data_IF_366980809995
#
_entry.id   IF_366980809995
#
_cell.length_a   1.000
_cell.length_b   1.000
_cell.length_c   1.000
_cell.angle_alpha   90.00
_cell.angle_beta   90.00
_cell.angle_gamma   90.00
#
_symmetry.space_group_name_H-M   'P 1'
#
loop_
_entity.id
_entity.type
_entity.pdbx_description
1 polymer ?
#
# COMPACT_ATOMS: atom_id res chain seq x y z
N UNK A 1 6.91 -2.51 4.75
CA UNK A 1 5.99 -2.58 4.95
C UNK A 1 5.00 -3.86 5.28
N UNK A 2 4.48 -3.95 6.22
CA UNK A 2 3.29 -5.04 6.32
C UNK A 2 1.76 -4.79 6.10
N UNK A 3 1.47 -5.62 5.78
CA UNK A 3 -0.31 -5.38 5.72
C UNK A 3 -1.03 -4.68 6.78
N UNK A 4 -0.90 -4.94 7.69
CA UNK A 4 -1.64 -4.08 8.81
C UNK A 4 -1.02 -3.02 8.36
N UNK A 5 0.27 -2.36 8.11
CA UNK A 5 0.90 -0.89 8.01
C UNK A 5 0.10 -0.17 6.68
N UNK A 6 0.15 -1.21 5.51
CA UNK A 6 -0.52 -0.39 4.55
C UNK A 6 -2.03 -0.07 4.25
N UNK A 7 -2.68 -1.39 5.42
CA UNK A 7 -4.18 -1.17 5.32
C UNK A 7 -4.46 -0.06 6.27
N UNK A 8 -3.41 0.25 7.45
CA UNK A 8 -3.57 1.29 8.53
C UNK A 8 -3.39 2.74 7.49
N UNK A 9 -2.32 3.09 6.79
CA UNK A 9 -2.11 3.74 5.99
C UNK A 9 -3.19 4.15 4.88
N UNK A 10 -3.40 3.50 4.36
CA UNK A 10 -4.86 3.67 3.87
C UNK A 10 -6.21 4.20 4.04
N UNK A 11 -5.89 3.63 5.18
CA UNK A 11 -7.24 4.35 6.09
C UNK A 11 -7.30 5.64 6.58
N UNK A 12 -6.02 6.09 6.61
CA UNK A 12 -5.39 7.32 7.16
C UNK A 12 -5.50 8.34 6.09
N UNK A 13 -5.66 8.22 5.39
CA UNK A 13 -5.12 9.02 3.89
C UNK A 13 -7.18 8.85 3.02
N UNK A 14 -8.32 8.33 3.77
CA UNK A 14 -8.90 8.43 3.58
C UNK A 14 -9.82 7.90 2.91
N UNK A 15 -9.12 6.43 2.76
CA UNK A 15 -10.05 5.39 2.27
C UNK A 15 -10.53 4.22 3.44
N UNK A 16 -11.27 3.42 3.15
CA UNK A 16 -11.92 3.05 3.96
C UNK A 16 -11.86 0.99 3.42
N UNK A 17 -10.60 0.99 3.35
CA UNK A 17 -10.28 -0.34 3.29
C UNK A 17 -10.48 -1.08 3.74
N UNK A 18 -10.76 -3.15 3.47
CA UNK A 18 -10.90 -3.70 4.42
C UNK A 18 -10.23 -4.94 4.76
N UNK A 19 -9.19 -4.76 3.84
CA UNK A 19 -8.61 -5.87 3.53
C UNK A 19 -7.05 -5.07 2.61
N UNK A 20 -6.26 -5.56 2.91
CA UNK A 20 -5.28 -5.35 1.51
C UNK A 20 -4.19 -6.64 1.53
N UNK A 21 -3.86 -6.71 -0.16
CA UNK A 21 -2.96 -7.41 -0.65
C UNK A 21 -1.76 -7.17 -1.10
N UNK A 22 -0.63 -8.17 -0.36
CA UNK A 22 0.77 -7.31 -1.13
C UNK A 22 0.80 -7.77 -2.08
N UNK A 23 1.39 -6.84 -3.48
CA UNK A 23 1.54 -7.38 -5.08
C UNK A 23 3.00 -7.44 -5.04
N UNK A 24 3.56 -6.48 -4.58
CA UNK A 24 5.10 -6.86 -5.06
C UNK A 24 5.87 -5.77 -4.15
N UNK A 25 7.15 -6.37 -3.92
CA UNK A 25 8.15 -5.78 -2.79
C UNK A 25 9.29 -5.64 -3.93
N UNK A 26 9.47 -4.18 -4.05
CA UNK A 26 10.46 -4.26 -5.12
C UNK A 26 12.12 -3.42 -4.25
N UNK A 27 13.19 -3.92 -4.88
CA UNK A 27 14.39 -3.99 -4.45
C UNK A 27 14.71 -2.36 -3.93
N UNK A 28 14.42 -1.44 -4.85
CA UNK A 28 13.78 -0.45 -5.03
C UNK A 28 13.19 0.37 -3.81
N UNK A 29 12.79 0.35 -2.94
CA UNK A 29 11.83 0.62 -2.60
C UNK A 29 10.76 0.61 -2.39
N UNK A 30 10.22 0.42 -3.93
CA UNK A 30 8.35 0.37 -3.81
C UNK A 30 7.76 -0.76 -3.55
N UNK A 31 6.56 -0.30 -3.29
CA UNK A 31 5.88 -1.69 -2.72
C UNK A 31 4.27 -1.49 -3.06
N UNK A 32 3.92 -1.98 -3.79
CA UNK A 32 2.76 -2.44 -4.52
C UNK A 32 1.52 -3.22 -3.66
N UNK A 33 0.77 -2.68 -3.34
CA UNK A 33 -0.63 -2.88 -2.38
C UNK A 33 -2.22 -3.33 -3.29
N UNK A 34 -2.52 -3.92 -3.23
CA UNK A 34 -4.16 -3.84 -3.60
C UNK A 34 -5.31 -3.81 -2.44
N UNK A 35 -5.70 -2.61 -2.65
CA UNK A 35 -7.10 -2.56 -1.41
C UNK A 35 -7.67 -2.68 -1.80
N UNK A 36 -8.75 -3.58 -0.97
CA UNK A 36 -10.15 -3.65 -1.43
C UNK A 36 -11.14 -3.33 -0.45
N UNK A 37 -12.19 -3.03 -0.98
CA UNK A 37 -13.55 -2.22 -0.15
C UNK A 37 -14.59 -2.93 -0.13
N UNK A 38 -15.46 -2.87 0.52
CA UNK A 38 -16.57 -3.48 0.86
C UNK A 38 -17.50 -3.48 -0.26
N UNK A 39 -17.75 -2.28 -0.73
CA UNK A 39 -18.50 -2.01 -2.03
C UNK A 39 -18.13 -1.31 -3.12
N UNK A 40 -16.70 -1.00 -3.61
CA UNK A 40 -16.08 -0.24 -4.51
C UNK A 40 -15.41 -1.19 -5.17
N UNK A 41 -14.68 -1.27 -6.13
CA UNK A 41 -13.78 -2.01 -6.93
C UNK A 41 -11.77 -2.14 -5.96
N UNK A 42 -11.63 -2.50 -5.82
CA UNK A 42 -9.81 -2.54 -5.53
C UNK A 42 -9.24 -1.50 -6.68
N UNK A 43 -8.17 -1.41 -5.34
CA UNK A 43 -6.89 0.08 -5.86
C UNK A 43 -5.85 -0.49 -5.94
N UNK A 44 -5.09 -0.06 -6.79
CA UNK A 44 -3.70 -0.43 -6.56
C UNK A 44 -2.96 1.02 -6.08
N UNK A 45 -2.46 0.57 -4.64
CA UNK A 45 -1.33 1.39 -3.94
C UNK A 45 -0.17 1.07 -4.05
N UNK A 46 0.47 1.75 -4.56
CA UNK A 46 2.18 2.46 -4.69
C UNK A 46 2.79 3.18 -3.24
N UNK A 47 3.30 2.80 -2.61
CA UNK A 47 4.24 3.00 -1.46
C UNK A 47 5.24 3.21 -1.69
N UNK A 48 6.34 4.41 -2.02
CA UNK A 48 7.53 4.36 -1.85
C UNK A 48 8.48 4.89 -0.48
N UNK A 49 9.16 3.70 -0.25
CA UNK A 49 9.70 3.79 1.27
C UNK A 49 10.85 4.66 1.03
N UNK A 50 10.86 5.97 1.78
CA UNK A 50 11.77 6.84 1.99
C UNK A 50 13.26 6.41 2.49
N UNK A 51 13.51 5.95 3.36
CA UNK A 51 14.63 4.81 3.43
C UNK A 51 15.13 4.02 2.47
N UNK A 52 14.41 3.68 1.36
CA UNK A 52 14.95 2.40 0.50
C UNK A 52 15.01 3.05 -0.52
N UNK A 53 14.08 3.83 -1.06
CA UNK A 53 14.04 4.45 -2.21
C UNK A 53 14.83 6.15 -2.45
N UNK A 54 15.52 6.04 -1.47
CA UNK A 54 16.13 7.55 -2.19
C UNK A 54 17.25 7.51 -2.43
N UNK A 55 17.49 8.12 -3.33
CA UNK A 55 18.54 7.58 -4.05
C UNK A 55 18.85 8.85 -4.39
N UNK A 56 18.79 9.82 -4.58
CA UNK A 56 19.05 10.91 -4.59
C UNK A 56 19.97 11.08 -5.36
#
# INVERSE_FOLDING_TARGET
MNKEEALELANKTGFNAIEVDVLKLEASGREYYRLHFDKAESLVMCYLDPKKGNHT
#
